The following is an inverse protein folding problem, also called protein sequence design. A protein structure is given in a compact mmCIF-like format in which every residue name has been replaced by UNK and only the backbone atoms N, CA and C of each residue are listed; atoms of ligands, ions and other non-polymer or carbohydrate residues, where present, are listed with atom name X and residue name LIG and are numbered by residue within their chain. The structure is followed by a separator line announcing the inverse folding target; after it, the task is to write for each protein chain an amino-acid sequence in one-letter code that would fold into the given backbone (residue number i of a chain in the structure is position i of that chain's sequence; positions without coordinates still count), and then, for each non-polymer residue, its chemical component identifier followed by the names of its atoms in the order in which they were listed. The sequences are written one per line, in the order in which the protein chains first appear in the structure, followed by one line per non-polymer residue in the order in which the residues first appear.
data_IF_533500553275
#
_entry.id   IF_533500553275
#
_cell.length_a   1.000
_cell.length_b   1.000
_cell.length_c   1.000
_cell.angle_alpha   90.00
_cell.angle_beta   90.00
_cell.angle_gamma   90.00
#
_symmetry.space_group_name_H-M   'P 1'
#
loop_
_entity.id
_entity.type
_entity.pdbx_description
1 polymer ?
#
# COMPACT_ATOMS: atom_id res chain seq x y z
N UNK A 1 14.39 -9.79 -7.97
CA UNK A 1 15.47 -10.46 -7.30
C UNK A 1 15.45 -11.98 -7.82
N UNK A 2 16.87 -11.99 -7.55
CA UNK A 2 17.38 -13.24 -8.30
C UNK A 2 18.19 -14.50 -7.49
N UNK A 3 17.97 -15.76 -7.31
CA UNK A 3 19.06 -16.85 -7.16
C UNK A 3 19.52 -17.70 -7.72
N UNK A 4 20.87 -17.39 -8.62
CA UNK A 4 21.10 -17.94 -9.53
C UNK A 4 22.46 -19.24 -8.69
N UNK A 5 21.51 -20.41 -8.82
CA UNK A 5 22.63 -21.69 -8.41
C UNK A 5 23.14 -22.13 -9.53
N UNK A 6 24.81 -22.40 -9.26
CA UNK A 6 25.53 -23.24 -10.08
C UNK A 6 25.56 -24.99 -10.23
N UNK A 7 25.12 -25.23 -10.58
CA UNK A 7 25.30 -27.03 -10.59
C UNK A 7 26.30 -27.43 -10.83
N UNK A 8 26.99 -28.49 -10.67
CA UNK A 8 28.20 -29.62 -10.32
C UNK A 8 28.04 -29.64 -12.04
N UNK A 9 27.39 -29.86 -12.98
CA UNK A 9 27.84 -30.57 -14.24
C UNK A 9 28.32 -29.27 -15.23
N UNK A 10 27.68 -27.70 -14.41
CA UNK A 10 28.37 -26.92 -15.25
C UNK A 10 26.91 -25.99 -15.81
N UNK A 11 25.87 -25.98 -14.87
CA UNK A 11 24.72 -25.38 -15.47
C UNK A 11 24.30 -24.44 -14.47
N UNK A 12 23.23 -24.00 -14.55
CA UNK A 12 22.55 -22.78 -14.24
C UNK A 12 21.16 -22.95 -14.17
N UNK A 13 20.69 -23.00 -12.49
CA UNK A 13 19.46 -22.91 -12.03
C UNK A 13 18.88 -21.29 -11.99
N UNK A 14 17.79 -21.11 -12.29
CA UNK A 14 17.76 -19.52 -11.77
C UNK A 14 16.59 -19.43 -11.19
N UNK A 15 16.17 -19.14 -9.92
CA UNK A 15 15.25 -18.72 -9.00
C UNK A 15 14.48 -17.19 -9.00
N UNK A 16 13.39 -17.13 -9.46
CA UNK A 16 13.02 -15.78 -9.09
C UNK A 16 11.89 -15.86 -7.45
N UNK A 17 12.42 -14.86 -6.91
CA UNK A 17 11.86 -14.21 -5.71
C UNK A 17 10.79 -13.64 -5.80
N UNK A 18 9.51 -13.90 -4.98
CA UNK A 18 8.37 -13.15 -4.95
C UNK A 18 8.72 -11.92 -4.18
N UNK A 19 8.75 -10.91 -4.45
CA UNK A 19 8.81 -9.89 -3.28
C UNK A 19 7.54 -8.57 -3.23
N UNK A 20 7.07 -8.47 -2.22
CA UNK A 20 6.14 -7.27 -1.46
C UNK A 20 5.14 -7.91 -2.62
N UNK A 21 4.42 -9.27 -2.93
CA UNK A 21 3.36 -9.34 -3.19
C UNK A 21 2.22 -9.16 -2.56
N UNK A 22 0.94 -8.93 -2.70
CA UNK A 22 -0.57 -8.69 -2.02
C UNK A 22 -1.03 -10.00 -1.78
N UNK A 23 -1.46 -10.51 -1.17
CA UNK A 23 -1.94 -12.20 -0.65
C UNK A 23 -3.43 -11.27 -0.39
N UNK A 24 -4.06 -12.56 -0.92
CA UNK A 24 -5.92 -12.03 -1.19
C UNK A 24 -6.33 -11.46 0.44
N UNK A 25 -6.11 -12.10 1.67
CA UNK A 25 -6.24 -11.14 2.93
C UNK A 25 -5.59 -9.91 3.24
N UNK A 26 -4.65 -9.27 2.44
CA UNK A 26 -3.91 -7.96 1.87
C UNK A 26 -2.60 -7.97 3.09
N UNK A 27 -1.88 -9.13 3.65
CA UNK A 27 -1.36 -9.61 4.32
C UNK A 27 0.42 -9.42 2.60
N UNK A 28 1.38 -8.87 3.50
CA UNK A 28 2.63 -9.41 2.48
C UNK A 28 3.22 -10.62 2.06
N UNK A 29 3.42 -10.64 1.00
CA UNK A 29 4.28 -11.80 0.96
C UNK A 29 5.65 -11.49 0.13
N UNK A 30 6.45 -12.05 0.68
CA UNK A 30 7.81 -11.36 0.58
C UNK A 30 8.72 -12.53 1.11
N UNK A 31 9.45 -12.94 0.10
CA UNK A 31 10.64 -14.22 -0.01
C UNK A 31 12.00 -13.60 0.36
N UNK A 32 12.52 -13.75 1.45
CA UNK A 32 14.27 -13.57 1.88
C UNK A 32 15.20 -14.66 1.28
N UNK A 33 16.20 -14.01 0.74
CA UNK A 33 17.34 -15.49 0.59
C UNK A 33 17.88 -15.24 2.00
N UNK A 34 18.43 -16.68 2.09
CA UNK A 34 18.73 -17.07 3.74
C UNK A 34 20.32 -17.57 3.05
N UNK A 35 20.85 -17.81 2.06
CA UNK A 35 21.85 -18.10 1.59
C UNK A 35 23.18 -17.37 1.02
N UNK A 36 24.14 -17.15 1.75
CA UNK A 36 25.06 -16.12 1.05
C UNK A 36 25.86 -16.64 -0.52
N UNK A 37 26.28 -15.95 -0.75
CA UNK A 37 27.39 -16.05 -2.66
C UNK A 37 28.24 -17.13 -2.01
N UNK A 38 28.45 -18.37 -2.75
CA UNK A 38 29.62 -18.98 -3.03
C UNK A 38 28.91 -20.53 -1.60
N UNK A 39 27.50 -20.46 -1.15
CA UNK A 39 27.39 -21.27 -0.37
C UNK A 39 27.09 -22.81 -0.97
N UNK A 40 27.39 -23.89 -0.15
CA UNK A 40 27.39 -25.15 -0.76
C UNK A 40 25.69 -25.44 -0.63
N UNK A 41 24.72 -25.71 -1.80
CA UNK A 41 23.79 -26.13 -1.08
C UNK A 41 23.52 -27.50 -1.76
N UNK A 42 22.80 -28.36 -1.34
CA UNK A 42 22.57 -29.78 -1.97
C UNK A 42 20.83 -29.75 -1.90
N UNK A 43 20.02 -30.49 -2.85
CA UNK A 43 18.71 -30.94 -3.34
C UNK A 43 17.88 -31.24 -2.10
N UNK A 44 17.28 -29.73 -2.28
CA UNK A 44 16.28 -29.98 -0.79
C UNK A 44 16.74 -28.78 0.12
N UNK A 45 17.80 -28.01 -0.16
CA UNK A 45 18.31 -27.26 1.06
C UNK A 45 16.88 -25.86 0.71
N UNK A 46 17.26 -25.37 1.31
CA UNK A 46 16.30 -24.08 1.64
C UNK A 46 16.92 -22.60 1.10
N UNK A 47 16.52 -21.96 0.04
CA UNK A 47 17.31 -20.97 -0.81
C UNK A 47 16.74 -19.19 -0.08
N UNK A 48 15.44 -19.82 0.04
CA UNK A 48 15.26 -18.15 0.60
C UNK A 48 14.06 -18.71 1.50
N UNK A 49 13.51 -18.25 2.62
CA UNK A 49 12.43 -18.54 3.80
C UNK A 49 11.11 -17.02 3.29
N UNK A 50 10.17 -17.77 2.97
CA UNK A 50 9.14 -17.15 2.48
C UNK A 50 8.03 -16.65 3.68
N UNK A 51 6.99 -16.17 3.50
CA UNK A 51 6.03 -15.37 4.89
C UNK A 51 5.90 -16.49 5.74
N UNK A 52 6.21 -15.78 7.40
CA UNK A 52 6.09 -16.76 8.38
C UNK A 52 6.80 -17.67 8.45
N UNK A 53 8.07 -17.67 7.63
CA UNK A 53 9.66 -19.03 8.19
C UNK A 53 10.51 -18.45 8.82
N UNK A 54 11.27 -18.96 9.15
CA UNK A 54 12.75 -18.62 9.27
C UNK A 54 13.29 -20.14 9.34
N UNK A 55 14.67 -19.64 8.27
CA UNK A 55 14.91 -20.43 7.87
C UNK A 55 14.67 -21.97 7.38
N UNK A 56 13.21 -21.92 7.17
CA UNK A 56 12.79 -23.26 5.95
C UNK A 56 11.78 -23.45 7.64
N UNK A 57 11.70 -23.45 8.66
CA UNK A 57 10.50 -23.81 9.72
C UNK A 57 9.50 -22.45 9.71
N UNK A 58 8.79 -22.99 10.20
CA UNK A 58 7.58 -21.66 10.82
C UNK A 58 7.43 -21.28 11.67
N UNK A 59 7.24 -20.00 12.00
CA UNK A 59 7.48 -18.49 12.61
C UNK A 59 6.52 -18.02 12.24
N UNK A 60 5.59 -17.90 12.91
CA UNK A 60 3.91 -17.43 12.78
C UNK A 60 4.15 -16.15 13.74
N UNK A 61 5.60 -15.73 14.48
CA UNK A 61 4.98 -14.74 15.85
C UNK A 61 7.07 -14.58 16.32
N UNK A 62 6.88 -14.19 17.48
CA UNK A 62 8.25 -14.17 18.58
C UNK A 62 8.32 -14.75 19.20
N UNK A 63 9.20 -14.88 19.97
CA UNK A 63 9.66 -15.69 21.63
C UNK A 63 10.13 -14.47 22.60
N UNK A 64 8.66 -14.27 22.99
CA UNK A 64 8.77 -12.83 24.24
C UNK A 64 9.22 -13.30 25.58
N UNK A 65 10.28 -12.78 26.76
CA UNK A 65 10.09 -12.97 27.97
C UNK A 65 8.82 -12.59 28.47
N UNK A 66 8.32 -13.49 29.39
CA UNK A 66 6.84 -13.10 30.07
C UNK A 66 7.22 -13.73 31.74
N UNK A 67 6.53 -12.22 32.44
CA UNK A 67 6.40 -12.51 33.71
C UNK A 67 4.56 -13.22 34.14
N UNK A 68 4.84 -13.68 35.17
CA UNK A 68 3.30 -14.31 34.85
C UNK A 68 3.02 -13.95 36.84
N UNK A 69 2.65 -12.53 36.64
CA UNK A 69 1.88 -12.06 37.82
C UNK A 69 0.85 -10.71 37.64
N UNK A 70 0.18 -10.37 38.73
CA UNK A 70 -1.12 -9.58 38.50
C UNK A 70 -0.26 -8.15 38.52
N UNK A 71 -0.44 -7.14 38.16
CA UNK A 71 0.12 -5.75 37.69
C UNK A 71 -0.96 -4.72 37.26
N UNK A 72 -1.10 -4.45 38.74
CA UNK A 72 -1.94 -2.88 39.40
C UNK A 72 -3.34 -3.28 38.82
N UNK A 73 -3.87 -4.34 37.97
CA UNK A 73 -5.17 -4.27 37.56
C UNK A 73 -5.34 -3.75 35.90
N UNK A 74 -3.90 -3.64 35.39
CA UNK A 74 -3.68 -3.35 34.11
C UNK A 74 -3.73 -4.82 32.98
N UNK A 75 -3.95 -5.90 33.29
CA UNK A 75 -3.87 -7.44 33.22
C UNK A 75 -5.11 -8.23 33.62
N UNK A 76 -6.40 -7.41 33.92
CA UNK A 76 -7.19 -7.74 34.44
C UNK A 76 -8.44 -8.68 33.20
N UNK A 77 -9.09 -9.79 33.67
CA UNK A 77 -9.15 -10.63 32.65
C UNK A 77 -8.33 -11.12 31.44
N UNK A 78 -8.48 -10.89 30.63
CA UNK A 78 -7.69 -11.31 29.04
C UNK A 78 -6.42 -10.40 28.66
N UNK A 79 -6.79 -8.96 29.41
CA UNK A 79 -5.58 -7.94 29.13
C UNK A 79 -4.28 -8.63 29.22
N UNK A 80 -3.73 -7.86 28.13
CA UNK A 80 -1.87 -8.00 27.96
C UNK A 80 -1.35 -6.62 28.23
N UNK A 81 -0.37 -6.84 28.94
CA UNK A 81 0.22 -5.55 29.22
C UNK A 81 1.88 -6.17 28.07
N UNK A 82 1.94 -4.61 27.46
CA UNK A 82 3.60 -5.04 26.54
C UNK A 82 4.47 -4.19 26.71
N UNK A 83 5.38 -4.54 26.69
CA UNK A 83 6.64 -3.93 27.02
C UNK A 83 6.90 -3.07 25.97
N UNK A 84 7.18 -1.20 26.09
CA UNK A 84 7.59 -0.29 25.23
C UNK A 84 8.12 -0.98 24.26
N UNK A 85 9.67 -1.48 24.31
CA UNK A 85 10.19 -2.16 23.63
C UNK A 85 9.92 -3.03 22.81
N UNK A 86 8.86 -3.50 22.92
CA UNK A 86 7.80 -4.19 21.69
C UNK A 86 7.93 -3.77 20.33
N UNK A 87 7.66 -2.34 21.01
CA UNK A 87 7.05 -1.16 19.69
C UNK A 87 8.91 -0.76 19.41
N UNK A 88 9.73 -0.25 19.85
CA UNK A 88 10.90 0.65 19.36
C UNK A 88 11.73 -0.79 18.71
N UNK A 89 11.56 -2.01 19.21
CA UNK A 89 12.20 -2.97 18.41
C UNK A 89 11.83 -3.80 17.17
N UNK A 90 10.64 -2.90 16.64
CA UNK A 90 10.06 -3.46 15.81
C UNK A 90 9.55 -4.98 16.00
N UNK A 91 9.35 -5.53 17.30
CA UNK A 91 9.21 -7.29 17.43
C UNK A 91 7.93 -7.86 16.64
N UNK A 92 6.33 -6.73 16.92
CA UNK A 92 5.15 -7.89 16.37
C UNK A 92 5.12 -6.39 15.39
N UNK A 93 5.79 -6.33 14.08
CA UNK A 93 5.89 -5.34 13.07
C UNK A 93 5.34 -6.32 12.04
N UNK A 94 4.16 -5.59 11.37
CA UNK A 94 3.96 -6.41 9.97
C UNK A 94 3.57 -5.78 8.72
N UNK A 95 3.62 -6.11 7.88
CA UNK A 95 3.28 -5.37 6.42
C UNK A 95 2.00 -5.93 5.99
N UNK A 96 1.24 -4.52 5.52
CA UNK A 96 -0.16 -5.03 4.97
C UNK A 96 -0.42 -3.76 3.62
N UNK A 97 -0.81 -4.46 2.32
CA UNK A 97 -1.07 -4.00 0.90
C UNK A 97 -2.40 -3.65 0.97
N UNK A 98 -3.02 -2.67 0.63
CA UNK A 98 -4.20 -2.84 0.14
C UNK A 98 -4.59 -2.49 -1.72
N UNK A 99 -5.22 -2.64 -1.75
CA UNK A 99 -5.49 -2.62 -3.32
C UNK A 99 -6.29 -1.77 -3.85
N UNK A 100 -6.59 -0.19 -3.97
CA UNK A 100 -7.85 0.77 -4.72
C UNK A 100 -7.76 0.16 -6.29
N UNK A 101 -9.04 0.27 -6.77
CA UNK A 101 -9.06 0.39 -7.65
C UNK A 101 -10.05 1.59 -8.19
N UNK A 102 -9.69 2.38 -9.82
CA UNK A 102 -10.75 2.91 -9.80
C UNK A 102 -10.59 3.14 -11.52
N UNK A 103 -12.07 3.20 -12.51
CA UNK A 103 -11.79 3.08 -13.27
C UNK A 103 -13.10 4.34 -13.71
N UNK A 104 -12.35 4.51 -14.95
CA UNK A 104 -12.49 5.78 -16.04
C UNK A 104 -13.38 5.37 -17.14
N UNK A 105 -14.74 5.87 -17.00
CA UNK A 105 -15.94 5.06 -17.61
C UNK A 105 -16.41 6.14 -18.63
N UNK A 106 -16.74 5.67 -20.06
CA UNK A 106 -17.96 6.90 -21.15
C UNK A 106 -19.49 6.58 -19.73
N UNK A 107 -19.61 7.87 -20.27
CA UNK A 107 -20.77 8.34 -19.25
C UNK A 107 -21.38 8.81 -21.09
N UNK A 108 -22.95 8.90 -20.86
CA UNK A 108 -23.89 9.60 -21.70
C UNK A 108 -23.44 11.39 -21.66
N UNK A 109 -23.26 11.73 -20.56
CA UNK A 109 -22.75 13.14 -20.61
C UNK A 109 -21.38 13.76 -20.96
N UNK A 110 -20.37 12.09 -21.67
CA UNK A 110 -19.80 12.68 -21.75
C UNK A 110 -18.31 11.72 -21.31
N UNK A 111 -16.77 11.65 -21.49
CA UNK A 111 -16.04 10.73 -21.12
C UNK A 111 -15.73 11.20 -19.64
N UNK A 112 -15.05 10.26 -18.55
CA UNK A 112 -14.26 9.96 -17.50
C UNK A 112 -12.82 10.63 -18.05
N UNK A 113 -12.10 11.48 -17.30
CA UNK A 113 -10.79 11.74 -17.62
C UNK A 113 -9.94 11.70 -16.32
N UNK A 114 -8.83 10.73 -16.32
CA UNK A 114 -8.25 10.96 -15.03
C UNK A 114 -6.93 11.40 -15.83
N UNK A 115 -6.60 12.71 -14.63
CA UNK A 115 -6.66 13.97 -15.15
C UNK A 115 -6.25 14.60 -13.54
N UNK A 116 -4.92 15.47 -13.71
CA UNK A 116 -4.47 15.76 -12.36
C UNK A 116 -5.39 17.52 -11.64
N UNK A 117 -6.09 17.54 -13.13
CA UNK A 117 -7.03 18.63 -13.08
C UNK A 117 -8.28 18.75 -12.51
N UNK A 118 -8.30 18.29 -11.13
CA UNK A 118 -9.57 18.01 -10.35
C UNK A 118 -9.81 19.84 -9.96
N UNK A 119 -11.15 20.14 -10.18
CA UNK A 119 -11.43 21.33 -10.04
C UNK A 119 -12.09 21.16 -8.57
N UNK A 120 -11.63 22.31 -7.62
CA UNK A 120 -12.32 22.55 -6.15
C UNK A 120 -10.78 21.74 -5.16
N UNK A 121 -9.77 21.40 -5.41
CA UNK A 121 -8.71 20.54 -4.81
C UNK A 121 -7.52 21.81 -4.90
N UNK A 122 -7.14 21.62 -3.32
CA UNK A 122 -6.16 22.29 -3.22
C UNK A 122 -4.93 22.01 -3.57
N UNK A 123 -3.99 22.81 -4.55
CA UNK A 123 -2.31 22.66 -4.95
C UNK A 123 -1.52 21.45 -4.11
N UNK A 124 -1.87 21.94 -2.71
CA UNK A 124 -0.79 20.94 -1.41
C UNK A 124 -1.35 19.05 -1.95
N UNK A 125 -2.99 19.47 -1.95
CA UNK A 125 -3.43 18.00 -2.39
C UNK A 125 -2.97 17.23 -3.79
N UNK A 126 -2.70 18.36 -4.42
CA UNK A 126 -2.19 17.32 -6.07
C UNK A 126 -0.75 17.49 -6.22
N UNK A 127 0.13 17.97 -4.77
CA UNK A 127 1.38 18.01 -4.76
C UNK A 127 2.01 16.60 -5.41
N UNK A 128 1.60 15.78 -4.81
CA UNK A 128 2.30 13.85 -5.07
C UNK A 128 1.35 13.62 -6.25
N UNK A 129 0.59 14.28 -7.45
CA UNK A 129 -0.20 13.50 -8.42
C UNK A 129 0.69 13.93 -9.22
N UNK A 130 1.15 12.80 -10.24
CA UNK A 130 2.04 13.37 -11.67
C UNK A 130 0.83 14.24 -12.69
N UNK A 131 1.69 14.00 -13.80
CA UNK A 131 1.15 14.37 -14.89
C UNK A 131 -0.57 14.17 -15.25
N UNK A 132 -0.39 12.80 -15.41
CA UNK A 132 -1.85 12.11 -15.68
C UNK A 132 -2.48 12.04 -14.19
N UNK A 133 -2.34 12.76 -13.14
CA UNK A 133 -3.49 12.37 -11.84
C UNK A 133 -3.34 11.22 -11.09
N UNK A 134 -1.94 10.37 -11.36
CA UNK A 134 -1.63 8.81 -10.86
C UNK A 134 -1.19 9.79 -9.78
N UNK A 135 -0.88 9.28 -8.26
CA UNK A 135 0.04 9.06 -7.15
C UNK A 135 0.85 8.76 -7.78
N UNK A 136 2.62 9.48 -7.29
CA UNK A 136 3.73 9.30 -7.71
C UNK A 136 3.90 7.97 -6.67
N UNK A 137 4.64 6.88 -6.99
CA UNK A 137 5.73 5.68 -6.27
C UNK A 137 6.36 6.11 -4.95
N UNK A 138 5.96 5.68 -3.94
CA UNK A 138 6.46 6.42 -2.79
C UNK A 138 6.24 7.79 -2.17
N UNK A 139 5.16 7.90 -2.63
CA UNK A 139 4.25 9.24 -1.69
C UNK A 139 3.87 8.52 -0.60
N UNK A 140 4.11 9.52 0.47
CA UNK A 140 3.16 8.71 1.99
C UNK A 140 1.59 9.90 1.57
N UNK A 141 0.88 8.42 1.87
CA UNK A 141 -0.48 9.47 2.11
C UNK A 141 -1.32 9.18 3.46
N UNK A 142 -2.33 9.76 3.50
CA UNK A 142 -3.42 10.22 4.62
C UNK A 142 -4.55 10.02 4.43
N UNK A 143 -5.93 9.43 5.63
CA UNK A 143 -7.02 9.43 4.67
C UNK A 143 -7.75 11.09 4.25
N UNK A 144 -8.22 10.59 3.33
CA UNK A 144 -8.51 12.09 2.13
C UNK A 144 -7.76 12.56 1.35
N UNK A 145 -6.36 12.11 1.17
CA UNK A 145 -5.67 12.48 -0.10
C UNK A 145 -5.97 11.31 -2.00
N UNK A 146 -5.41 11.99 -2.06
CA UNK A 146 -6.07 11.85 -3.53
C UNK A 146 -5.04 11.09 -3.94
N UNK A 147 -5.23 9.53 -4.34
CA UNK A 147 -4.19 8.73 -5.20
C UNK A 147 -4.71 8.68 -6.94
N UNK A 148 -5.67 8.64 -7.41
CA UNK A 148 -5.81 9.12 -8.63
C UNK A 148 -7.04 10.06 -8.52
N UNK A 149 -6.85 11.51 -9.25
CA UNK A 149 -7.82 12.28 -9.94
C UNK A 149 -8.36 12.00 -11.07
N UNK A 150 -9.93 11.81 -11.03
CA UNK A 150 -10.83 11.41 -11.85
C UNK A 150 -11.92 12.57 -12.03
N UNK A 151 -12.52 13.09 -13.12
CA UNK A 151 -13.05 14.26 -13.68
C UNK A 151 -14.50 13.57 -14.15
N UNK A 152 -15.42 13.80 -14.00
CA UNK A 152 -16.10 13.35 -14.43
C UNK A 152 -17.02 14.69 -14.97
N UNK A 153 -17.63 14.65 -16.46
CA UNK A 153 -18.72 15.86 -17.26
C UNK A 153 -19.97 15.43 -16.53
N UNK A 154 -20.27 17.46 -16.07
CA UNK A 154 -21.73 17.57 -15.50
C UNK A 154 -22.25 17.37 -16.37
N UNK A 155 -23.94 17.08 -16.60
CA UNK A 155 -24.61 17.39 -17.42
C UNK A 155 -25.03 18.90 -17.52
N UNK A 156 -25.85 19.85 -18.24
CA UNK A 156 -26.28 21.33 -17.93
C UNK A 156 -27.39 21.16 -16.91
N UNK A 157 -26.73 21.85 -15.80
CA UNK A 157 -28.10 21.45 -14.81
C UNK A 157 -28.15 23.29 -14.76
N UNK A 158 -29.46 23.62 -14.60
CA UNK A 158 -29.69 24.73 -14.18
C UNK A 158 -29.51 25.21 -12.96
N UNK A 159 -28.29 26.20 -12.91
CA UNK A 159 -27.55 26.72 -11.83
C UNK A 159 -28.87 27.28 -11.28
N UNK A 160 -29.06 27.44 -9.47
CA UNK A 160 -30.12 28.27 -8.78
C UNK A 160 -29.36 29.79 -8.98
N UNK A 161 -30.46 30.47 -7.96
CA UNK A 161 -30.26 32.13 -8.11
C UNK A 161 -29.04 31.86 -7.42
N UNK A 162 -28.52 31.18 -6.75
CA UNK A 162 -27.68 31.63 -5.63
C UNK A 162 -26.03 31.26 -6.07
N UNK A 163 -26.45 30.37 -6.54
CA UNK A 163 -25.12 29.91 -7.39
C UNK A 163 -24.52 30.42 -8.83
N UNK A 164 -25.70 31.29 -8.86
CA UNK A 164 -25.55 32.23 -10.50
C UNK A 164 -25.03 33.51 -9.86
N UNK A 165 -25.43 34.35 -8.61
CA UNK A 165 -24.78 35.33 -8.05
C UNK A 165 -23.52 35.26 -7.51
N UNK A 166 -23.16 33.84 -6.93
CA UNK A 166 -21.62 33.41 -6.38
C UNK A 166 -20.73 33.65 -7.80
N UNK A 167 -21.08 32.97 -9.01
CA UNK A 167 -20.76 33.16 -10.03
C UNK A 167 -20.05 34.42 -10.49
N UNK A 168 -21.09 35.06 -10.29
CA UNK A 168 -20.97 37.04 -11.24
C UNK A 168 -20.09 37.76 -9.95
N UNK A 169 -20.32 37.05 -8.75
CA UNK A 169 -18.78 37.73 -8.08
C UNK A 169 -17.66 37.34 -8.23
N UNK A 170 -17.18 36.13 -7.83
CA UNK A 170 -16.26 35.46 -8.31
C UNK A 170 -15.29 34.95 -9.02
N UNK A 171 -15.96 35.59 -10.31
CA UNK A 171 -15.35 35.63 -11.83
C UNK A 171 -14.57 34.20 -11.87
N UNK A 172 -15.50 33.14 -11.27
CA UNK A 172 -15.04 31.60 -11.57
C UNK A 172 -15.89 31.67 -12.49
N UNK A 173 -14.76 31.01 -14.09
CA UNK A 173 -15.44 30.48 -14.84
C UNK A 173 -15.78 28.87 -14.69
N UNK A 174 -16.72 28.55 -13.63
CA UNK A 174 -17.27 26.80 -13.54
C UNK A 174 -16.36 26.38 -14.25
N UNK A 175 -15.30 25.34 -14.39
CA UNK A 175 -15.67 24.08 -15.06
C UNK A 175 -16.85 23.42 -14.95
N UNK A 176 -17.24 22.50 -16.11
CA UNK A 176 -18.86 21.66 -15.78
C UNK A 176 -18.04 20.19 -15.76
N UNK A 177 -16.61 20.49 -14.41
CA UNK A 177 -16.99 18.85 -14.15
C UNK A 177 -17.00 18.77 -12.41
N UNK A 178 -17.49 17.19 -12.02
CA UNK A 178 -17.22 16.77 -10.92
C UNK A 178 -15.88 15.90 -10.44
N UNK A 179 -15.18 16.02 -9.10
CA UNK A 179 -14.64 15.81 -8.61
C UNK A 179 -15.53 14.62 -7.80
N UNK A 180 -14.87 13.39 -7.97
CA UNK A 180 -15.22 11.91 -8.09
C UNK A 180 -14.31 10.97 -7.29
#
# INVERSE_FOLDING_TARGET
DLVVVTTDEGGRDTYRLEKFERSNPGNCTNQRVIVDEGTRVEVGSVLADGPATASGEVALGKNLLVAYMSWEGLNYEDAIILSRRVVEDDVLTSIHIEEYEVDARETKLGEEEITRDIPNVSEESLADLDERGIIRIGAEVQAGDVLVGKVTPKGETELTSEERLLRAIFVEKAREVRDT
#
